data_IF_332883668584
#
_entry.id   IF_332883668584
#
_cell.length_a   1.000
_cell.length_b   1.000
_cell.length_c   1.000
_cell.angle_alpha   90.00
_cell.angle_beta   90.00
_cell.angle_gamma   90.00
#
_symmetry.space_group_name_H-M   'P 1'
#
loop_
_entity.id
_entity.type
_entity.pdbx_description
1 polymer ?
#
# COMPACT_ATOMS: atom_id res chain seq x y z
N UNK A 1 -42.70 -106.84 -45.50
CA UNK A 1 -44.25 -106.27 -45.23
C UNK A 1 -44.50 -104.65 -45.15
N UNK A 2 -44.69 -104.44 -45.99
CA UNK A 2 -44.75 -102.88 -46.33
C UNK A 2 -45.35 -101.73 -45.09
N UNK A 3 -44.28 -101.01 -44.55
CA UNK A 3 -44.95 -99.46 -45.57
C UNK A 3 -43.65 -98.42 -45.52
N UNK A 4 -43.89 -97.52 -46.21
CA UNK A 4 -43.44 -96.08 -46.26
C UNK A 4 -43.96 -95.16 -45.47
N UNK A 5 -43.20 -94.04 -44.94
CA UNK A 5 -43.75 -92.83 -45.30
C UNK A 5 -42.71 -91.65 -45.51
N UNK A 6 -42.37 -91.14 -46.40
CA UNK A 6 -41.69 -89.84 -46.07
C UNK A 6 -41.98 -88.56 -46.10
N UNK A 7 -41.58 -87.48 -45.20
CA UNK A 7 -41.87 -86.15 -45.67
C UNK A 7 -40.90 -85.45 -44.96
N UNK A 8 -40.34 -84.61 -45.99
CA UNK A 8 -39.28 -83.01 -45.04
C UNK A 8 -39.48 -82.69 -44.86
N UNK A 9 -38.97 -81.74 -43.79
CA UNK A 9 -38.57 -79.60 -43.45
C UNK A 9 -37.58 -80.11 -42.29
N UNK A 10 -36.41 -79.45 -42.61
CA UNK A 10 -35.64 -78.50 -42.54
C UNK A 10 -35.70 -77.67 -41.25
N UNK A 11 -34.33 -77.09 -41.16
CA UNK A 11 -33.28 -76.06 -40.33
C UNK A 11 -33.67 -76.35 -38.73
N UNK A 12 -32.51 -76.64 -37.94
CA UNK A 12 -31.74 -75.88 -37.66
C UNK A 12 -29.92 -75.40 -37.20
N UNK A 13 -29.65 -75.21 -37.51
CA UNK A 13 -27.62 -75.11 -36.88
C UNK A 13 -27.60 -75.25 -35.66
N UNK A 14 -26.45 -75.74 -35.39
CA UNK A 14 -25.03 -75.36 -34.12
C UNK A 14 -24.10 -76.55 -34.07
N UNK A 15 -23.52 -76.30 -34.73
CA UNK A 15 -21.94 -75.54 -34.93
C UNK A 15 -20.87 -75.89 -33.40
N UNK A 16 -20.17 -76.41 -33.19
CA UNK A 16 -18.83 -76.13 -32.62
C UNK A 16 -18.67 -75.37 -31.29
N UNK A 17 -18.03 -75.88 -30.15
CA UNK A 17 -17.14 -75.43 -29.42
C UNK A 17 -16.79 -76.34 -28.56
N UNK A 18 -15.78 -77.07 -27.91
CA UNK A 18 -13.84 -77.10 -27.43
C UNK A 18 -14.15 -76.60 -26.13
N UNK A 19 -13.54 -77.66 -25.68
CA UNK A 19 -12.30 -77.06 -24.70
C UNK A 19 -12.08 -75.88 -24.56
N UNK A 20 -12.71 -75.17 -23.44
CA UNK A 20 -11.70 -74.05 -22.47
C UNK A 20 -12.27 -73.68 -21.12
N UNK A 21 -11.83 -74.17 -20.41
CA UNK A 21 -12.15 -73.40 -19.12
C UNK A 21 -10.55 -73.30 -18.50
N UNK A 22 -10.64 -71.88 -19.69
CA UNK A 22 -9.40 -71.16 -18.98
C UNK A 22 -9.90 -70.37 -17.50
N UNK A 23 -8.95 -70.10 -16.45
CA UNK A 23 -9.43 -69.49 -15.50
C UNK A 23 -9.03 -67.84 -15.62
N UNK A 24 -10.10 -67.55 -16.51
CA UNK A 24 -10.04 -66.02 -16.92
C UNK A 24 -10.39 -65.21 -15.82
N UNK A 25 -9.70 -65.09 -14.74
CA UNK A 25 -9.70 -63.94 -13.85
C UNK A 25 -10.16 -62.49 -14.49
N UNK A 26 -11.59 -61.92 -14.50
CA UNK A 26 -11.91 -60.76 -14.86
C UNK A 26 -10.95 -59.88 -14.81
N UNK A 27 -11.20 -58.99 -15.77
CA UNK A 27 -10.02 -57.75 -16.05
C UNK A 27 -10.43 -56.65 -15.13
N UNK A 28 -9.31 -56.07 -14.42
CA UNK A 28 -9.39 -55.72 -13.43
C UNK A 28 -9.93 -54.00 -13.96
N UNK A 29 -11.13 -53.46 -13.25
CA UNK A 29 -11.73 -52.11 -13.25
C UNK A 29 -10.82 -51.62 -14.08
N UNK A 30 -11.37 -50.30 -14.57
CA UNK A 30 -10.45 -49.27 -14.90
C UNK A 30 -10.32 -48.19 -13.99
N UNK A 31 -9.14 -47.66 -13.37
CA UNK A 31 -9.35 -46.58 -12.37
C UNK A 31 -10.36 -45.09 -12.54
N UNK A 32 -10.75 -44.90 -11.64
CA UNK A 32 -11.87 -43.42 -11.71
C UNK A 32 -11.15 -42.72 -12.22
N UNK A 33 -11.43 -41.47 -12.80
CA UNK A 33 -10.67 -40.01 -12.81
C UNK A 33 -10.68 -39.12 -11.92
N UNK A 34 -9.26 -38.77 -12.08
CA UNK A 34 -9.24 -37.71 -11.24
C UNK A 34 -10.05 -36.30 -10.56
N UNK A 35 -10.26 -36.08 -9.48
CA UNK A 35 -10.71 -34.94 -9.11
C UNK A 35 -10.36 -33.78 -10.09
N UNK A 36 -11.59 -32.55 -9.68
CA UNK A 36 -10.85 -31.49 -10.29
C UNK A 36 -10.47 -30.77 -8.72
N UNK A 37 -9.68 -29.75 -9.75
CA UNK A 37 -8.94 -28.62 -8.88
C UNK A 37 -9.50 -27.65 -7.81
N UNK A 38 -9.12 -27.41 -6.82
CA UNK A 38 -10.20 -26.62 -5.87
C UNK A 38 -9.85 -25.06 -6.50
N UNK A 39 -11.19 -24.18 -5.65
CA UNK A 39 -10.45 -22.65 -6.19
C UNK A 39 -9.59 -22.10 -5.84
N UNK A 40 -8.74 -21.30 -6.49
CA UNK A 40 -7.73 -20.15 -5.54
C UNK A 40 -8.37 -19.90 -4.57
N UNK A 41 -7.24 -19.12 -3.55
CA UNK A 41 -7.98 -18.77 -1.61
C UNK A 41 -7.34 -17.25 -2.32
N UNK A 42 -7.93 -16.44 -1.60
CA UNK A 42 -7.93 -14.68 -1.42
C UNK A 42 -6.39 -14.34 -1.09
N UNK A 43 -6.22 -12.96 -1.97
CA UNK A 43 -4.60 -12.24 -1.73
C UNK A 43 -4.78 -12.08 -0.24
N UNK A 44 -3.85 -11.96 0.66
CA UNK A 44 -3.27 -11.24 1.51
C UNK A 44 -2.78 -10.22 1.36
N UNK A 45 -3.17 -9.11 2.37
CA UNK A 45 -2.57 -7.93 1.66
C UNK A 45 -1.85 -7.13 2.84
N UNK A 46 -0.71 -6.46 3.00
CA UNK A 46 -0.18 -5.47 3.78
C UNK A 46 -0.01 -4.33 3.74
N UNK A 47 -0.91 -3.32 4.58
CA UNK A 47 -0.73 -1.73 4.35
C UNK A 47 -0.03 -1.06 5.65
N UNK A 48 1.04 0.16 5.16
CA UNK A 48 1.64 0.99 6.34
C UNK A 48 1.08 2.33 6.08
N UNK A 49 0.38 2.73 7.21
CA UNK A 49 -0.28 4.27 7.21
C UNK A 49 0.45 5.01 8.61
N UNK A 50 1.01 6.12 8.20
CA UNK A 50 1.63 7.10 9.38
C UNK A 50 0.75 7.07 10.11
N UNK A 51 1.23 6.86 11.82
CA UNK A 51 0.41 6.93 12.70
C UNK A 51 1.18 8.23 13.38
N UNK A 52 0.39 9.50 13.49
CA UNK A 52 0.71 10.21 14.27
C UNK A 52 0.91 10.24 15.79
N UNK A 53 1.54 11.17 16.35
CA UNK A 53 1.71 11.29 17.77
C UNK A 53 0.57 11.72 18.89
N UNK A 54 0.31 10.91 19.54
CA UNK A 54 -1.22 10.18 20.37
C UNK A 54 -0.95 9.26 21.06
N UNK A 55 -2.64 8.43 21.05
CA UNK A 55 -2.77 7.61 22.17
C UNK A 55 -2.08 6.16 21.96
N UNK A 56 -1.66 6.08 20.68
CA UNK A 56 -0.73 4.96 20.48
C UNK A 56 0.26 4.76 20.29
N UNK A 57 0.93 5.73 19.79
CA UNK A 57 2.35 5.90 19.72
C UNK A 57 2.55 7.49 20.10
N UNK A 58 3.19 7.66 21.38
CA UNK A 58 3.70 9.11 22.06
C UNK A 58 4.44 9.90 21.18
N UNK A 59 5.16 9.58 19.85
CA UNK A 59 6.06 9.71 19.26
C UNK A 59 5.98 9.68 17.68
N UNK A 60 4.73 9.22 17.46
CA UNK A 60 4.46 8.99 16.13
C UNK A 60 4.54 7.47 15.53
N UNK A 61 4.97 7.28 14.46
CA UNK A 61 5.33 5.69 14.00
C UNK A 61 4.32 5.77 12.46
N UNK A 62 4.31 4.08 13.03
CA UNK A 62 3.69 3.72 11.83
C UNK A 62 2.73 2.82 11.84
N UNK A 63 1.28 2.91 11.39
CA UNK A 63 0.44 1.57 11.51
C UNK A 63 0.11 0.82 10.37
N UNK A 64 0.54 -0.46 11.06
CA UNK A 64 0.87 -1.67 9.70
C UNK A 64 -0.55 -2.48 9.72
N UNK A 65 -1.46 -2.14 8.66
CA UNK A 65 -2.45 -3.42 8.57
C UNK A 65 -2.49 -4.26 7.87
N UNK A 66 -3.26 -5.90 8.14
CA UNK A 66 -3.00 -6.67 7.61
C UNK A 66 -4.40 -7.30 7.28
N UNK A 67 -4.85 -7.80 6.07
CA UNK A 67 -5.84 -8.45 6.17
C UNK A 67 -6.05 -9.63 4.81
N UNK A 68 -7.30 -9.96 3.88
CA UNK A 68 -7.51 -10.48 3.30
C UNK A 68 -8.49 -9.82 2.19
N UNK A 69 -8.16 -9.27 1.06
CA UNK A 69 -8.48 -8.83 0.05
C UNK A 69 -9.90 -9.64 -1.00
N UNK A 70 -11.04 -9.38 -0.05
CA UNK A 70 -12.17 -9.94 0.01
C UNK A 70 -12.84 -9.61 -1.79
N UNK A 71 -12.85 -8.65 -2.12
CA UNK A 71 -13.25 -7.87 -3.05
C UNK A 71 -12.19 -8.10 -4.39
N UNK A 72 -11.28 -8.31 -4.14
CA UNK A 72 -10.14 -8.76 -5.12
C UNK A 72 -9.58 -7.79 -6.25
N UNK A 73 -9.52 -6.33 -5.84
CA UNK A 73 -9.21 -5.49 -6.22
C UNK A 73 -7.60 -4.52 -5.83
N UNK A 74 -7.19 -5.87 -5.04
CA UNK A 74 -5.41 -5.25 -5.23
C UNK A 74 -5.28 -4.40 -4.09
N UNK A 75 -5.81 -3.89 -3.61
CA UNK A 75 -5.89 -3.11 -2.22
C UNK A 75 -6.16 -3.92 -0.72
N UNK A 76 -5.84 -2.99 0.19
CA UNK A 76 -6.63 -4.02 1.58
C UNK A 76 -7.77 -2.54 1.73
N UNK A 77 -8.80 -2.54 1.83
CA UNK A 77 -9.78 -1.59 2.31
C UNK A 77 -10.34 -1.98 3.55
N UNK A 78 -10.51 -0.65 4.20
CA UNK A 78 -10.65 -0.41 5.34
C UNK A 78 -11.46 -1.19 6.01
N UNK A 79 -12.51 -2.01 5.46
CA UNK A 79 -13.61 -2.92 5.80
C UNK A 79 -13.06 -4.31 5.59
N UNK A 80 -11.45 -4.69 5.39
CA UNK A 80 -11.28 -5.94 5.08
C UNK A 80 -9.77 -5.76 5.98
N UNK A 81 -9.51 -5.07 6.69
CA UNK A 81 -8.24 -4.75 7.25
C UNK A 81 -8.90 -5.88 8.77
N UNK A 82 -8.21 -7.16 8.87
CA UNK A 82 -8.46 -7.95 9.82
C UNK A 82 -7.67 -7.72 10.99
N UNK A 83 -6.52 -7.28 11.30
CA UNK A 83 -5.46 -6.92 12.28
C UNK A 83 -4.92 -5.45 12.03
N UNK A 84 -4.18 -4.97 13.40
CA UNK A 84 -3.64 -3.87 13.16
C UNK A 84 -2.44 -3.59 14.33
N UNK A 85 -1.11 -3.41 14.18
CA UNK A 85 -0.41 -3.08 14.63
C UNK A 85 0.05 -2.02 14.53
N UNK A 86 1.19 -1.75 16.16
CA UNK A 86 1.53 0.05 15.78
C UNK A 86 3.04 -0.15 16.16
N UNK A 87 3.77 0.01 14.48
CA UNK A 87 5.05 0.35 15.00
C UNK A 87 5.58 2.00 15.26
N UNK A 88 5.59 2.01 17.09
CA UNK A 88 6.09 3.43 17.36
C UNK A 88 7.53 3.85 17.37
N UNK A 89 7.69 5.09 16.82
CA UNK A 89 9.13 5.90 16.87
C UNK A 89 9.14 5.45 18.89
N UNK A 90 10.42 4.64 18.97
CA UNK A 90 11.35 4.85 20.29
C UNK A 90 10.90 5.86 20.98
N UNK A 91 10.87 5.99 22.50
CA UNK A 91 11.25 7.25 23.14
C UNK A 91 12.24 7.84 22.68
N UNK A 92 12.46 8.80 22.11
CA UNK A 92 13.79 9.47 21.77
C UNK A 92 14.60 10.41 22.99
N UNK A 93 14.85 9.93 23.97
CA UNK A 93 15.14 10.24 25.11
C UNK A 93 16.67 10.27 24.54
N UNK A 94 17.25 9.87 23.31
CA UNK A 94 18.54 9.72 23.22
C UNK A 94 18.89 9.97 21.76
N UNK A 95 17.58 10.59 20.98
CA UNK A 95 18.16 11.57 19.56
C UNK A 95 18.08 12.96 19.91
N UNK A 96 19.49 13.32 19.83
CA UNK A 96 19.44 14.60 19.68
C UNK A 96 19.23 14.94 18.80
N UNK A 97 18.56 16.11 18.26
CA UNK A 97 18.45 16.87 17.18
C UNK A 97 18.68 18.49 17.63
N UNK A 98 19.22 19.29 16.57
CA UNK A 98 18.40 20.62 16.03
C UNK A 98 17.54 21.05 15.41
N UNK A 99 16.78 22.05 16.39
CA UNK A 99 15.48 22.22 14.87
C UNK A 99 15.53 23.94 15.04
N UNK A 100 14.95 23.86 13.21
CA UNK A 100 14.58 25.84 13.08
C UNK A 100 13.15 25.59 13.10
N UNK A 101 12.78 26.16 13.90
CA UNK A 101 10.57 26.24 13.78
C UNK A 101 10.18 27.74 13.83
N UNK A 102 9.74 27.64 12.70
CA UNK A 102 8.51 29.18 12.31
C UNK A 102 7.27 29.15 12.18
N UNK A 103 6.41 30.34 12.15
CA UNK A 103 5.24 30.46 11.81
C UNK A 103 5.49 31.04 10.35
N UNK A 104 4.73 30.25 9.47
CA UNK A 104 5.30 31.19 7.99
C UNK A 104 3.70 31.84 7.52
N UNK A 105 3.80 33.09 7.09
CA UNK A 105 2.53 33.71 6.42
C UNK A 105 3.07 34.26 5.41
N UNK A 106 1.93 34.08 4.54
CA UNK A 106 2.45 35.37 2.81
C UNK A 106 1.15 35.70 2.43
N UNK A 107 0.97 36.97 1.96
CA UNK A 107 -0.01 37.66 1.48
C UNK A 107 0.05 38.26 0.67
N UNK A 108 -1.33 38.59 -0.57
CA UNK A 108 -1.13 39.45 -1.72
C UNK A 108 0.26 38.17 -3.02
N UNK A 109 0.99 38.89 -3.26
CA UNK A 109 2.38 38.56 -3.81
C UNK A 109 3.80 38.54 -3.41
N UNK A 110 3.65 38.95 -2.11
CA UNK A 110 4.77 38.97 -1.37
C UNK A 110 5.14 37.76 -1.03
N UNK A 111 6.69 37.92 -0.67
CA UNK A 111 7.48 36.65 0.24
C UNK A 111 6.83 36.26 1.10
N UNK A 112 7.19 35.05 1.41
CA UNK A 112 6.46 35.14 2.82
C UNK A 112 7.09 35.35 3.78
N UNK A 113 6.76 35.48 5.00
CA UNK A 113 7.36 36.32 6.09
C UNK A 113 7.69 35.09 7.35
N UNK A 114 8.85 34.61 8.32
CA UNK A 114 8.91 33.94 9.11
C UNK A 114 8.82 34.75 11.07
N UNK A 115 7.87 34.22 11.27
CA UNK A 115 8.02 34.59 12.83
C UNK A 115 8.73 33.05 13.73
N UNK A 116 10.11 33.19 13.50
CA UNK A 116 10.62 32.07 14.36
C UNK A 116 10.19 31.84 15.71
N UNK A 117 10.17 30.73 16.31
CA UNK A 117 10.03 30.05 17.20
C UNK A 117 10.67 29.65 18.34
N UNK A 118 12.08 28.72 16.79
CA UNK A 118 13.07 28.04 17.67
C UNK A 118 14.08 27.89 16.75
N UNK A 119 15.24 28.03 16.53
CA UNK A 119 16.35 28.04 15.80
C UNK A 119 17.60 27.44 16.54
N UNK A 120 17.80 26.31 17.34
CA UNK A 120 19.00 25.70 17.18
C UNK A 120 19.62 25.20 16.28
N UNK A 121 19.30 24.86 15.38
CA UNK A 121 20.40 24.94 14.22
C UNK A 121 20.92 26.16 13.77
N UNK A 122 20.75 26.92 14.57
CA UNK A 122 21.81 28.72 13.94
C UNK A 122 21.08 28.75 12.27
N UNK A 123 20.34 28.75 11.60
CA UNK A 123 20.18 28.78 10.63
C UNK A 123 19.34 30.14 10.34
N UNK A 124 19.64 31.15 9.07
CA UNK A 124 18.34 31.17 8.49
C UNK A 124 17.47 31.39 7.16
N UNK A 125 16.22 30.75 6.68
CA UNK A 125 15.45 31.27 5.69
C UNK A 125 15.02 31.91 5.40
N UNK A 126 16.01 32.29 4.04
CA UNK A 126 14.85 33.41 2.94
C UNK A 126 14.14 32.55 2.13
N UNK A 127 12.48 33.10 2.33
CA UNK A 127 11.98 32.69 1.60
C UNK A 127 11.46 33.35 0.53
N UNK A 128 11.42 33.08 -0.28
CA UNK A 128 11.00 33.87 -2.06
C UNK A 128 9.85 33.06 -2.64
N UNK A 129 8.82 34.10 -3.19
CA UNK A 129 7.45 33.43 -3.70
C UNK A 129 8.08 33.31 -5.19
N UNK A 130 7.84 32.11 -6.08
CA UNK A 130 8.29 31.48 -7.29
C UNK A 130 7.08 31.67 -7.82
N UNK A 131 5.99 31.14 -7.42
CA UNK A 131 4.59 31.04 -8.03
C UNK A 131 3.52 31.25 -7.26
N UNK A 132 2.26 31.18 -7.37
CA UNK A 132 0.96 30.91 -6.86
C UNK A 132 1.19 29.91 -5.98
N UNK A 133 1.12 29.71 -4.76
CA UNK A 133 1.06 28.65 -3.76
C UNK A 133 2.66 28.23 -3.93
N UNK A 134 3.79 28.89 -4.63
CA UNK A 134 4.43 27.79 -4.88
C UNK A 134 5.84 28.41 -4.01
N UNK A 135 6.70 28.48 -3.25
CA UNK A 135 7.73 29.17 -2.03
C UNK A 135 8.97 27.98 -2.14
N UNK A 136 9.86 29.07 -2.23
CA UNK A 136 11.31 28.50 -2.25
C UNK A 136 12.01 29.45 -1.18
N UNK A 137 12.32 28.16 -0.25
CA UNK A 137 13.38 28.97 0.99
C UNK A 137 14.60 28.69 0.95
N UNK A 138 15.40 29.39 0.86
CA UNK A 138 17.01 29.74 0.65
C UNK A 138 17.54 29.69 2.62
N UNK A 139 18.42 28.71 2.53
CA UNK A 139 19.42 28.38 4.13
C UNK A 139 20.40 29.11 3.98
N UNK A 140 20.92 29.97 4.90
CA UNK A 140 22.32 30.41 5.08
C UNK A 140 23.52 29.40 5.12
N UNK A 141 23.27 28.49 5.71
CA UNK A 141 23.84 27.22 6.11
C UNK A 141 23.03 25.84 5.49
N UNK A 142 24.02 24.76 5.34
CA UNK A 142 23.68 23.66 4.71
C UNK A 142 23.49 22.89 5.56
N UNK A 143 22.01 22.03 5.66
CA UNK A 143 21.54 21.13 6.05
C UNK A 143 22.33 19.56 5.58
N UNK A 144 22.69 18.30 6.29
CA UNK A 144 22.89 16.72 6.15
C UNK A 144 21.35 16.37 5.70
N UNK A 145 21.31 16.31 4.70
CA UNK A 145 20.57 15.53 3.75
C UNK A 145 20.43 13.96 4.27
N UNK A 146 19.72 13.73 4.16
CA UNK A 146 19.22 12.04 4.97
C UNK A 146 19.12 12.10 6.49
N UNK A 147 19.59 13.12 6.99
CA UNK A 147 19.16 13.52 8.88
C UNK A 147 18.19 14.10 8.95
N UNK A 148 17.88 15.43 8.06
CA UNK A 148 17.26 16.24 7.84
C UNK A 148 15.53 15.99 7.93
N UNK A 149 14.63 16.17 8.85
CA UNK A 149 12.81 15.95 8.41
C UNK A 149 12.59 17.30 8.40
N UNK A 150 11.34 17.63 7.31
CA UNK A 150 10.24 18.51 7.87
C UNK A 150 9.37 18.15 8.35
N UNK A 151 8.53 19.14 8.63
CA UNK A 151 7.76 19.14 9.50
C UNK A 151 6.50 19.87 9.24
N UNK A 152 5.94 20.51 8.85
CA UNK A 152 4.64 21.31 8.82
C UNK A 152 2.96 20.62 8.95
N UNK A 153 2.25 21.79 9.35
CA UNK A 153 0.76 22.06 9.43
C UNK A 153 0.21 22.64 7.54
N UNK A 154 -1.11 21.76 7.61
CA UNK A 154 -2.03 22.58 6.57
C UNK A 154 -2.63 24.19 7.26
N UNK A 155 -2.32 25.06 6.97
CA UNK A 155 -3.06 26.27 7.09
C UNK A 155 -4.78 25.81 6.72
N UNK A 156 -5.56 26.57 7.62
CA UNK A 156 -7.14 26.09 7.61
C UNK A 156 -7.67 26.43 6.33
N UNK A 157 -7.09 27.59 5.76
CA UNK A 157 -7.77 28.26 4.47
C UNK A 157 -7.07 27.52 2.86
N UNK A 158 -6.56 26.09 3.35
CA UNK A 158 -5.99 25.42 2.60
C UNK A 158 -6.39 23.73 2.82
N UNK A 159 -5.94 23.08 1.64
CA UNK A 159 -6.76 21.86 1.50
C UNK A 159 -5.40 20.89 1.77
N UNK A 160 -3.82 21.29 1.50
CA UNK A 160 -2.61 20.80 1.63
C UNK A 160 -1.28 21.79 1.38
N UNK A 161 -0.61 20.98 2.24
CA UNK A 161 0.61 21.65 1.86
C UNK A 161 1.33 20.34 1.75
N UNK A 162 2.70 20.51 0.93
CA UNK A 162 3.56 19.82 0.49
C UNK A 162 5.04 20.23 0.90
N UNK A 163 6.07 19.98 1.16
CA UNK A 163 7.43 19.86 1.92
C UNK A 163 8.26 19.42 1.24
N UNK A 164 9.34 19.85 0.46
CA UNK A 164 10.45 18.87 0.14
C UNK A 164 12.36 20.16 0.42
N UNK A 165 13.07 18.78 0.87
CA UNK A 165 14.26 19.54 0.28
C UNK A 165 14.66 19.41 -0.80
N UNK A 166 15.05 20.09 -1.69
CA UNK A 166 15.04 20.58 -2.67
C UNK A 166 17.11 20.66 -3.25
N UNK A 167 17.53 20.40 -1.95
CA UNK A 167 19.23 20.39 -2.08
C UNK A 167 19.86 20.52 -0.57
N UNK A 168 20.59 20.53 -0.08
CA UNK A 168 21.24 21.00 1.57
C UNK A 168 21.31 21.98 1.46
N UNK A 169 20.70 23.03 0.60
CA UNK A 169 20.48 24.50 1.08
C UNK A 169 19.28 25.33 1.28
N UNK A 170 18.23 24.67 0.27
CA UNK A 170 17.38 24.98 0.11
C UNK A 170 16.03 23.75 0.06
N UNK A 171 14.65 24.09 0.55
CA UNK A 171 13.73 23.79 0.81
C UNK A 171 12.75 24.57 0.09
N UNK A 172 11.20 23.34 -0.49
CA UNK A 172 10.44 24.00 -1.05
C UNK A 172 8.90 23.74 -0.12
N UNK A 173 8.22 24.56 -0.34
CA UNK A 173 6.72 24.28 0.24
C UNK A 173 5.69 24.90 -0.87
N UNK A 174 4.73 23.84 -0.77
CA UNK A 174 3.86 24.11 -2.24
C UNK A 174 2.28 24.18 -1.29
N UNK A 175 1.69 24.70 -0.96
CA UNK A 175 -0.13 24.93 -0.78
C UNK A 175 -1.14 24.70 -1.82
N UNK A 176 -2.02 24.04 -1.69
CA UNK A 176 -2.57 23.83 -2.43
C UNK A 176 -4.19 24.17 -1.87
N UNK A 177 -5.63 24.40 -2.65
CA UNK A 177 -6.87 24.83 -2.03
C UNK A 177 -7.56 24.18 -2.97
N UNK A 178 -7.62 22.48 -3.00
CA UNK A 178 -8.51 21.85 -4.23
C UNK A 178 -7.49 20.80 -4.53
N UNK A 179 -7.94 19.97 -5.53
CA UNK A 179 -7.21 19.02 -6.54
C UNK A 179 -6.46 19.89 -7.01
N UNK A 180 -5.03 19.91 -7.40
CA UNK A 180 -3.88 20.09 -8.12
C UNK A 180 -3.90 21.94 -8.46
N UNK A 181 -4.98 22.69 -7.68
CA UNK A 181 -4.93 24.05 -7.32
C UNK A 181 -4.23 24.45 -6.17
N UNK A 182 -3.20 24.89 -6.80
CA UNK A 182 -1.87 26.04 -5.87
C UNK A 182 -2.33 27.64 -5.65
N UNK A 183 -2.33 27.80 -4.28
CA UNK A 183 -2.93 29.61 -3.69
C UNK A 183 -2.19 29.86 -2.74
N UNK A 184 -1.92 30.59 -2.92
CA UNK A 184 -1.44 32.42 -2.05
C UNK A 184 -2.23 32.28 -0.72
N UNK A 185 -1.96 33.37 0.30
CA UNK A 185 -2.47 34.12 0.73
C UNK A 185 -2.85 32.81 2.18
N UNK A 186 -1.73 32.24 2.92
CA UNK A 186 -1.83 31.59 4.46
C UNK A 186 -1.42 32.58 5.48
N UNK A 187 -1.70 31.99 6.47
CA UNK A 187 -1.11 32.53 7.62
C UNK A 187 -0.81 31.51 8.82
N UNK A 188 0.12 31.82 9.54
CA UNK A 188 0.34 30.98 10.78
C UNK A 188 0.79 28.94 10.27
N UNK A 189 1.22 28.92 9.21
CA UNK A 189 1.54 27.75 8.81
C UNK A 189 2.82 27.44 9.88
N UNK A 190 2.92 26.19 10.63
CA UNK A 190 3.89 25.76 11.35
C UNK A 190 5.00 25.18 10.35
N UNK A 191 6.55 25.66 10.37
CA UNK A 191 7.22 24.89 9.45
C UNK A 191 8.39 24.90 10.52
N UNK A 192 8.92 23.19 10.74
CA UNK A 192 10.00 22.79 11.31
C UNK A 192 11.04 22.17 10.41
N UNK A 193 12.20 22.92 10.42
CA UNK A 193 13.23 21.33 9.95
C UNK A 193 14.00 21.02 11.39
N UNK A 194 14.35 19.82 11.95
CA UNK A 194 14.65 18.54 12.28
C UNK A 194 16.04 18.26 11.63
N UNK A 195 17.05 18.33 12.11
CA UNK A 195 18.67 17.95 11.61
C UNK A 195 18.83 16.90 12.92
N UNK A 196 18.88 15.68 12.69
CA UNK A 196 19.28 14.57 13.72
C UNK A 196 21.11 14.24 14.15
N UNK A 197 21.22 14.12 14.99
CA UNK A 197 22.96 14.06 15.29
C UNK A 197 23.68 12.37 14.64
#
# INVERSE_FOLDING_TARGET
MKTNFSFKFLIIIVLASLFSCSSEDGADGTNGTDGTDGTDGLNSLISTVIEQPGTNCSNGGFKIEAGLDTNANGQLDANEVDTSEFLCNGDNSNLSYSSYVSLISQSGTDDPQSDIVENSLGLTIDWTRDAPGQYVGTLDNPVIIGKTVIFFTTPTTHTGVRGELIGDNQVRIELQNGINVFADNFSNLSFELREYE
#
